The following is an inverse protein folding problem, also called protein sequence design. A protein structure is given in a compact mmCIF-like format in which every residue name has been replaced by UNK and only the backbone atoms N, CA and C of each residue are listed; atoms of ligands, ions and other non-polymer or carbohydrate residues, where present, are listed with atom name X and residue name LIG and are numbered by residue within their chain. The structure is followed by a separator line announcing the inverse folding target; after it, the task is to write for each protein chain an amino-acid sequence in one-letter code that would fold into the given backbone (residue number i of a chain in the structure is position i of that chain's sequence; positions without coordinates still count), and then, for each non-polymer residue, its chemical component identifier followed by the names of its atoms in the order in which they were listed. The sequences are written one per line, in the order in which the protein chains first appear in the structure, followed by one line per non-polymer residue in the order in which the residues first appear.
data_IF_587529756366
#
_entry.id   IF_587529756366
#
_cell.length_a   1.000
_cell.length_b   1.000
_cell.length_c   1.000
_cell.angle_alpha   90.00
_cell.angle_beta   90.00
_cell.angle_gamma   90.00
#
_symmetry.space_group_name_H-M   'P 1'
#
loop_
_entity.id
_entity.type
_entity.pdbx_description
1 polymer ?
#
# COMPACT_ATOMS: atom_id res chain seq x y z
N UNK A 1 10.68 10.40 8.33
CA UNK A 1 9.42 10.38 8.34
C UNK A 1 8.10 10.91 9.82
N UNK A 2 8.27 11.65 10.34
CA UNK A 2 8.11 11.49 12.17
C UNK A 2 6.11 11.78 11.90
N UNK A 3 5.73 10.91 13.04
CA UNK A 3 4.01 11.27 13.14
C UNK A 3 3.76 11.68 14.64
N UNK A 4 2.91 12.35 14.66
CA UNK A 4 2.58 13.24 16.09
C UNK A 4 1.59 12.63 16.77
N UNK A 5 1.58 11.99 18.44
CA UNK A 5 0.98 11.17 18.94
C UNK A 5 0.20 11.49 19.53
N UNK A 6 -1.15 11.44 19.76
CA UNK A 6 -2.31 12.17 20.77
C UNK A 6 -2.45 11.41 21.98
N UNK A 7 -1.89 12.05 22.80
CA UNK A 7 -2.15 10.65 24.30
C UNK A 7 -3.77 10.34 24.65
N UNK A 8 -4.26 11.28 24.47
CA UNK A 8 -6.19 11.14 24.93
C UNK A 8 -6.35 10.74 24.10
N UNK A 9 -6.45 10.74 22.24
CA UNK A 9 -7.12 10.00 21.76
C UNK A 9 -6.62 8.48 21.49
N UNK A 10 -5.36 8.35 21.67
CA UNK A 10 -4.49 7.18 21.21
C UNK A 10 -4.59 7.65 19.79
N UNK A 11 -4.51 8.33 18.93
CA UNK A 11 -4.73 8.40 17.34
C UNK A 11 -2.99 8.97 16.89
N UNK A 12 -2.75 8.60 15.84
CA UNK A 12 -1.08 9.32 15.43
C UNK A 12 -1.77 10.28 13.81
N UNK A 13 -1.19 11.38 14.08
CA UNK A 13 -1.68 12.52 13.00
C UNK A 13 0.02 12.73 11.96
N UNK A 14 -0.29 13.45 10.80
CA UNK A 14 1.30 14.03 10.10
C UNK A 14 1.47 15.13 11.02
N UNK A 15 2.77 15.08 10.68
CA UNK A 15 3.25 16.88 10.97
C UNK A 15 2.37 17.68 10.30
N UNK A 16 2.10 18.65 11.13
CA UNK A 16 1.36 20.20 10.91
C UNK A 16 1.92 20.74 9.52
N UNK A 17 0.80 21.15 8.37
CA UNK A 17 1.06 21.45 6.78
C UNK A 17 1.62 20.08 6.21
N UNK A 18 1.59 19.12 6.84
CA UNK A 18 1.66 17.55 5.39
C UNK A 18 0.92 16.72 5.46
N UNK A 19 0.33 16.70 4.43
CA UNK A 19 -0.32 15.75 3.32
C UNK A 19 0.69 14.23 3.26
N UNK A 20 0.02 13.40 3.59
CA UNK A 20 0.90 11.90 2.85
C UNK A 20 -0.26 11.00 2.51
N UNK A 21 -0.03 10.47 1.00
CA UNK A 21 -0.88 9.75 0.57
C UNK A 21 -0.18 8.23 -0.07
N UNK A 22 -0.71 7.40 -0.08
CA UNK A 22 -0.12 6.08 -0.57
C UNK A 22 -1.13 5.91 -1.81
N UNK A 23 0.00 5.80 -3.44
CA UNK A 23 -0.19 5.53 -4.64
C UNK A 23 -0.53 3.93 -4.80
N UNK A 24 -0.97 3.64 -6.12
CA UNK A 24 -0.80 2.40 -6.68
C UNK A 24 -1.51 1.30 -6.03
N UNK A 25 -2.39 1.80 -5.48
CA UNK A 25 -3.64 0.66 -5.09
C UNK A 25 -4.42 -0.09 -6.62
N UNK A 26 -4.43 -1.47 -6.02
CA UNK A 26 -5.02 -1.62 -7.51
C UNK A 26 -3.37 -2.73 -8.30
N UNK A 27 -2.83 -1.28 -8.50
CA UNK A 27 -1.85 -1.90 -8.71
C UNK A 27 -0.37 -2.62 -8.23
N UNK A 28 0.43 -3.29 -9.32
CA UNK A 28 2.05 -3.64 -8.52
C UNK A 28 2.88 -2.98 -8.11
N UNK A 29 3.02 -1.99 -9.49
CA UNK A 29 4.32 -1.56 -9.88
C UNK A 29 4.69 -0.54 -7.87
N UNK A 30 4.13 -0.24 -7.02
CA UNK A 30 4.69 0.63 -6.01
C UNK A 30 5.52 -0.40 -4.92
N UNK A 31 4.97 -1.67 -4.74
CA UNK A 31 5.10 -2.80 -4.28
C UNK A 31 6.33 -3.70 -4.93
N UNK A 32 6.37 -3.89 -6.43
CA UNK A 32 7.18 -4.42 -6.72
C UNK A 32 8.52 -3.68 -6.66
N UNK A 33 8.68 -2.40 -6.74
CA UNK A 33 9.91 -1.85 -6.35
C UNK A 33 9.67 -0.48 -5.29
N UNK A 34 10.37 -0.23 -4.34
CA UNK A 34 10.55 1.16 -3.45
C UNK A 34 11.04 2.31 -4.12
N UNK A 35 11.79 2.30 -4.78
CA UNK A 35 12.26 3.22 -5.26
C UNK A 35 12.08 3.15 -6.94
N UNK A 36 11.93 4.33 -7.52
CA UNK A 36 11.57 4.73 -9.05
C UNK A 36 12.46 4.67 -9.94
N UNK A 37 13.73 4.03 -9.27
CA UNK A 37 15.03 3.90 -10.32
C UNK A 37 15.26 2.39 -10.89
N UNK A 38 13.77 1.30 -10.21
CA UNK A 38 13.89 0.34 -10.14
C UNK A 38 15.50 -0.29 -10.01
N UNK A 39 16.21 0.34 -9.10
CA UNK A 39 17.73 -0.31 -8.32
C UNK A 39 17.56 -1.51 -7.73
N UNK A 40 18.06 -2.63 -7.51
CA UNK A 40 17.91 -3.77 -6.96
C UNK A 40 18.02 -3.79 -5.52
N UNK A 41 18.66 -2.73 -5.06
CA UNK A 41 18.53 -1.82 -3.87
C UNK A 41 16.95 -2.06 -3.20
N UNK A 42 16.26 -1.60 -4.48
CA UNK A 42 14.50 -1.01 -4.27
C UNK A 42 14.05 -2.26 -4.23
N UNK A 43 14.38 -3.54 -4.95
CA UNK A 43 13.57 -4.88 -5.41
C UNK A 43 12.94 -4.91 -4.34
N UNK A 44 11.26 -5.17 -3.97
CA UNK A 44 11.02 -5.86 -2.98
C UNK A 44 9.85 -7.12 -3.31
N UNK A 45 8.68 -6.79 -3.62
CA UNK A 45 7.92 -7.88 -4.65
C UNK A 45 8.30 -8.21 -6.20
N UNK A 46 8.77 -7.81 -6.69
CA UNK A 46 9.36 -7.94 -8.42
C UNK A 46 9.37 -8.90 -8.71
N UNK A 47 10.15 -9.86 -7.59
CA UNK A 47 10.38 -11.04 -8.20
C UNK A 47 9.11 -12.39 -8.15
N UNK A 48 8.30 -11.73 -6.76
CA UNK A 48 7.48 -12.65 -6.77
C UNK A 48 6.41 -12.13 -7.76
N UNK A 49 5.56 -11.13 -8.06
CA UNK A 49 5.46 -10.40 -9.27
C UNK A 49 5.55 -11.21 -10.69
N UNK A 50 6.65 -11.00 -10.71
CA UNK A 50 7.24 -11.91 -12.08
C UNK A 50 6.91 -13.71 -12.04
N UNK A 51 7.15 -14.10 -11.07
CA UNK A 51 6.51 -15.76 -11.19
C UNK A 51 5.54 -15.56 -10.97
N UNK A 52 4.65 -14.90 -10.64
CA UNK A 52 2.83 -14.78 -10.50
C UNK A 52 2.35 -14.70 -12.12
N UNK A 53 3.16 -13.39 -12.48
CA UNK A 53 3.32 -13.25 -14.37
C UNK A 53 3.52 -14.69 -14.82
N UNK A 54 4.21 -15.01 -14.95
CA UNK A 54 4.65 -16.36 -15.46
C UNK A 54 3.87 -17.21 -15.54
N UNK A 55 2.98 -17.75 -14.78
CA UNK A 55 1.68 -18.34 -14.15
C UNK A 55 0.60 -18.34 -14.85
N UNK A 56 0.88 -16.66 -15.56
CA UNK A 56 -0.61 -16.18 -16.27
C UNK A 56 -1.73 -15.27 -15.45
N UNK A 57 -0.58 -14.58 -14.13
CA UNK A 57 -1.56 -13.70 -13.61
C UNK A 57 -1.31 -12.66 -14.49
N UNK A 58 -2.38 -10.81 -14.51
CA UNK A 58 -1.92 -9.87 -14.76
C UNK A 58 -2.27 -8.93 -13.98
N UNK A 59 -0.86 -8.02 -13.69
CA UNK A 59 -0.46 -7.04 -12.34
C UNK A 59 -1.76 -5.88 -13.31
N UNK A 60 -2.61 -6.04 -12.32
CA UNK A 60 -3.73 -4.68 -11.75
C UNK A 60 -4.81 -5.38 -12.57
N UNK A 61 -5.22 -6.62 -12.64
CA UNK A 61 -6.09 -7.20 -12.82
C UNK A 61 -6.43 -8.29 -11.81
N UNK A 62 -5.88 -9.82 -11.81
CA UNK A 62 -6.02 -11.04 -11.41
C UNK A 62 -4.89 -11.06 -10.15
N UNK A 63 -3.38 -10.01 -10.19
CA UNK A 63 -3.04 -9.51 -9.40
C UNK A 63 -2.81 -8.47 -9.51
N UNK A 64 -3.14 -7.82 -7.79
CA UNK A 64 -3.41 -6.56 -7.35
C UNK A 64 -2.67 -6.53 -6.16
N UNK A 65 -2.07 -5.13 -6.01
CA UNK A 65 -1.21 -4.52 -4.77
C UNK A 65 -2.21 -3.60 -4.08
N UNK A 66 -2.10 -3.74 -2.45
CA UNK A 66 -3.05 -3.06 -1.71
C UNK A 66 -2.34 -2.28 -0.54
N UNK A 67 -1.00 -1.40 -1.08
CA UNK A 67 -0.17 -0.50 -0.34
C UNK A 67 -1.42 -0.06 0.78
N UNK A 68 -0.37 0.24 1.81
CA UNK A 68 -1.03 1.14 2.91
C UNK A 68 -0.07 1.79 3.80
N UNK A 69 -0.39 2.72 4.88
CA UNK A 69 0.66 3.62 5.40
C UNK A 69 1.30 2.66 6.41
N UNK A 70 2.01 2.06 6.14
CA UNK A 70 2.37 0.96 7.18
C UNK A 70 3.21 1.80 8.44
N UNK A 71 3.20 2.69 8.45
CA UNK A 71 3.27 3.33 9.44
C UNK A 71 2.23 4.09 10.72
N UNK A 72 0.95 3.40 10.05
CA UNK A 72 -0.09 3.39 10.98
C UNK A 72 -0.68 2.37 11.69
N UNK A 73 -1.36 2.17 12.99
CA UNK A 73 -1.54 1.17 13.54
C UNK A 73 -3.12 0.60 12.91
N UNK A 74 -3.95 -0.39 12.63
CA UNK A 74 -4.95 -1.42 12.32
C UNK A 74 -6.45 -0.24 13.00
N UNK A 75 -5.69 -0.31 14.45
CA UNK A 75 -6.76 0.54 14.85
C UNK A 75 -7.86 1.73 14.35
N UNK A 76 -6.67 2.49 13.87
CA UNK A 76 -6.93 3.99 13.80
C UNK A 76 -7.48 4.41 11.81
N UNK A 77 -9.16 5.25 12.51
CA UNK A 77 -10.06 4.96 10.99
C UNK A 77 -9.67 5.33 9.75
N UNK A 78 -8.19 5.26 9.06
CA UNK A 78 -8.01 5.36 7.81
C UNK A 78 -7.31 3.91 7.55
N UNK A 79 -7.55 3.17 8.44
CA UNK A 79 -7.11 1.37 7.96
C UNK A 79 -8.41 1.00 7.83
N UNK A 80 -9.79 1.45 8.02
CA UNK A 80 -11.10 0.78 7.91
C UNK A 80 -11.25 1.29 5.84
N UNK A 81 -10.93 2.41 5.79
CA UNK A 81 -10.74 3.14 4.02
C UNK A 81 -10.00 2.57 3.53
N UNK A 82 -8.82 2.01 3.64
CA UNK A 82 -8.14 1.04 2.77
C UNK A 82 -9.15 -0.59 2.76
N UNK A 83 -9.27 -0.98 3.66
CA UNK A 83 -9.98 -2.26 3.76
C UNK A 83 -10.87 -2.00 3.14
N UNK A 84 -11.72 -1.20 3.51
CA UNK A 84 -12.98 -0.80 2.08
C UNK A 84 -12.89 -0.94 0.53
N UNK A 85 -11.82 -0.65 0.63
CA UNK A 85 -10.97 -0.59 -0.92
C UNK A 85 -10.83 -1.96 -1.25
N UNK A 86 -9.88 -2.12 -0.60
CA UNK A 86 -9.97 -3.74 -0.56
C UNK A 86 -10.74 -4.98 -0.92
N UNK A 87 -11.61 -5.10 0.04
CA UNK A 87 -12.70 -5.57 -0.05
C UNK A 87 -13.81 -5.63 -1.32
N UNK A 88 -14.01 -4.19 -1.26
CA UNK A 88 -14.52 -4.29 -3.04
C UNK A 88 -13.52 -4.51 -4.45
N UNK A 89 -12.56 -4.56 -4.31
CA UNK A 89 -11.96 -5.61 -5.38
C UNK A 89 -11.89 -6.77 -5.60
N UNK A 90 -12.60 -7.51 -4.41
CA UNK A 90 -13.23 -8.95 -4.58
C UNK A 90 -14.22 -9.28 -5.27
N UNK A 91 -15.17 -8.51 -4.95
CA UNK A 91 -16.73 -8.43 -4.85
C UNK A 91 -16.92 -7.87 -6.74
N UNK A 92 -16.31 -6.86 -7.56
CA UNK A 92 -16.31 -6.63 -8.70
C UNK A 92 -16.63 -7.68 -10.06
N UNK A 93 -16.85 -9.45 -9.40
CA UNK A 93 -17.12 -9.92 -10.23
C UNK A 93 -18.25 -10.30 -10.83
#
# INVERSE_FOLDING_TARGET
MMLVFNSTSGTTSNMPGVDIRVPGFGGTSTIEYLDKSLASPGSYFATLVDIMTSWGYTRGKTLQGAPYDWRKAPSQRRFSFYFSRFTQSFTKV
#
